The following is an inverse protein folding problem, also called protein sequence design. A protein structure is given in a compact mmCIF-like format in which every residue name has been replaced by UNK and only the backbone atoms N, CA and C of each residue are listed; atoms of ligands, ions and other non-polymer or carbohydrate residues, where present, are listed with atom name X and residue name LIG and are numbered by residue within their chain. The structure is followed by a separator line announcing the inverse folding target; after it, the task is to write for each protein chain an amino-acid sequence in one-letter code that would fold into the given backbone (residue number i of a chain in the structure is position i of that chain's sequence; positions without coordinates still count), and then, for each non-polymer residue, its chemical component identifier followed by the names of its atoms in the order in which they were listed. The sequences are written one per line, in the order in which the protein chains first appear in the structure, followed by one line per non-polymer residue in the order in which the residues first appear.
data_IF_590316130785
#
_entry.id   IF_590316130785
#
_cell.length_a   1.000
_cell.length_b   1.000
_cell.length_c   1.000
_cell.angle_alpha   90.00
_cell.angle_beta   90.00
_cell.angle_gamma   90.00
#
_symmetry.space_group_name_H-M   'P 1'
#
loop_
_entity.id
_entity.type
_entity.pdbx_description
1 polymer ?
#
# COMPACT_ATOMS: atom_id res chain seq x y z
N UNK A 1 1.34 -15.33 -20.89
CA UNK A 1 2.04 -14.28 -21.50
C UNK A 1 2.39 -13.45 -20.14
N UNK A 2 3.14 -12.96 -20.17
CA UNK A 2 3.86 -12.16 -18.65
C UNK A 2 2.51 -10.19 -18.92
N UNK A 3 2.48 -10.20 -17.37
CA UNK A 3 1.39 -9.08 -17.22
C UNK A 3 2.57 -8.02 -17.43
N UNK A 4 2.39 -6.79 -18.28
CA UNK A 4 2.74 -5.52 -18.39
C UNK A 4 3.18 -5.03 -17.04
N UNK A 5 4.42 -4.45 -16.55
CA UNK A 5 4.76 -3.88 -15.47
C UNK A 5 3.97 -2.76 -15.35
N UNK A 6 3.51 -2.25 -15.72
CA UNK A 6 2.24 -0.98 -16.05
C UNK A 6 1.14 -1.44 -14.69
N UNK A 7 0.20 -2.49 -15.65
CA UNK A 7 -0.84 -3.34 -14.74
C UNK A 7 -0.60 -4.27 -13.76
N UNK A 8 0.66 -4.97 -13.56
CA UNK A 8 1.10 -5.60 -12.36
C UNK A 8 1.22 -4.29 -11.13
N UNK A 9 1.64 -3.03 -11.34
CA UNK A 9 2.38 -1.97 -10.47
C UNK A 9 0.76 -1.17 -9.58
N UNK A 10 -0.22 -1.25 -10.92
CA UNK A 10 -2.07 -0.99 -10.42
C UNK A 10 -2.26 -1.39 -9.58
N UNK A 11 -2.30 -3.25 -9.91
CA UNK A 11 -2.84 -3.92 -9.06
C UNK A 11 -2.04 -3.73 -7.80
N UNK A 12 -0.97 -4.09 -7.43
CA UNK A 12 -0.51 -3.40 -6.04
C UNK A 12 -0.50 -2.48 -5.61
N UNK A 13 -0.96 -1.17 -6.00
CA UNK A 13 -1.09 -0.13 -5.50
C UNK A 13 -3.30 -0.21 -5.28
N UNK A 14 -3.65 -0.46 -6.01
CA UNK A 14 -5.09 -1.14 -5.83
C UNK A 14 -4.83 -1.72 -4.21
N UNK A 15 -4.35 -2.54 -4.18
CA UNK A 15 -4.15 -3.48 -3.21
C UNK A 15 -4.02 -2.90 -1.73
N UNK A 16 -2.97 -2.52 -1.88
CA UNK A 16 -2.36 -1.60 -0.79
C UNK A 16 -3.48 -0.62 -0.58
N UNK A 17 -4.13 -0.03 -1.41
CA UNK A 17 -5.11 0.96 -0.88
C UNK A 17 -6.38 0.42 -0.24
N UNK A 18 -6.96 -0.83 -0.97
CA UNK A 18 -8.08 -1.37 -0.56
C UNK A 18 -8.00 -2.07 0.87
N UNK A 19 -6.64 -2.90 1.12
CA UNK A 19 -6.60 -2.92 2.36
C UNK A 19 -5.93 -1.92 3.73
N UNK A 20 -5.33 -0.65 3.14
CA UNK A 20 -5.41 0.58 4.24
C UNK A 20 -7.02 0.96 4.58
N UNK A 21 -7.58 0.96 3.34
CA UNK A 21 -9.23 1.51 3.68
C UNK A 21 -9.83 0.40 4.98
N UNK A 22 -9.79 -0.87 4.25
CA UNK A 22 -9.79 -2.11 5.53
C UNK A 22 -9.55 -1.82 6.87
N UNK A 23 -8.37 -1.90 7.03
CA UNK A 23 -7.97 -1.73 8.34
C UNK A 23 -8.17 0.17 9.16
N UNK A 24 -8.10 1.01 8.43
CA UNK A 24 -8.51 1.92 9.13
C UNK A 24 -9.94 1.94 9.84
N UNK A 25 -11.02 1.02 8.75
CA UNK A 25 -12.44 0.87 9.50
C UNK A 25 -12.74 -0.04 10.44
N UNK A 26 -11.44 -1.33 10.32
CA UNK A 26 -11.31 -1.26 11.58
C UNK A 26 -10.90 -1.16 12.69
N UNK A 27 -9.85 -0.29 12.91
CA UNK A 27 -9.09 0.16 13.60
C UNK A 27 -9.98 1.27 14.06
N UNK A 28 -10.67 2.41 13.13
CA UNK A 28 -11.28 3.48 13.59
C UNK A 28 -12.07 2.82 14.53
N UNK A 29 -13.12 1.78 14.31
CA UNK A 29 -14.33 0.86 14.76
C UNK A 29 -14.32 0.52 16.16
N UNK A 30 -13.34 0.19 16.65
CA UNK A 30 -12.50 0.04 17.71
C UNK A 30 -11.44 1.02 18.87
N UNK A 31 -11.66 1.86 18.11
CA UNK A 31 -10.32 3.29 18.71
C UNK A 31 -11.57 4.15 20.14
N UNK A 32 -12.67 3.55 20.37
CA UNK A 32 -13.76 3.69 21.01
C UNK A 32 -13.98 2.66 22.29
N UNK A 33 -13.47 2.19 22.44
CA UNK A 33 -13.73 0.85 23.45
C UNK A 33 -12.11 0.42 23.84
N UNK A 34 -11.81 1.07 24.96
CA UNK A 34 -10.64 0.50 26.08
C UNK A 34 -10.40 -1.07 26.22
N UNK A 35 -8.87 -1.19 25.83
CA UNK A 35 -8.29 -2.54 26.48
C UNK A 35 -7.50 -3.01 27.49
N UNK A 36 -7.17 -4.16 27.46
CA UNK A 36 -6.19 -4.75 29.04
C UNK A 36 -4.89 -3.88 28.87
N UNK A 37 -4.05 -3.83 27.37
CA UNK A 37 -2.93 -3.04 27.38
C UNK A 37 -3.04 -1.53 27.16
N UNK A 38 -2.18 -0.70 28.41
CA UNK A 38 -2.27 0.59 28.13
C UNK A 38 -1.38 0.93 26.64
N UNK A 39 -0.66 0.62 26.26
CA UNK A 39 -0.11 0.62 25.03
C UNK A 39 -0.59 0.00 23.50
N UNK A 40 -1.83 -0.56 23.78
CA UNK A 40 -2.65 -0.48 22.56
C UNK A 40 -3.87 0.34 21.68
N UNK A 41 -4.09 1.17 22.65
CA UNK A 41 -4.92 2.33 22.05
C UNK A 41 -3.58 3.63 21.54
N UNK A 42 -2.62 3.57 21.91
CA UNK A 42 -1.71 4.47 21.57
C UNK A 42 -1.12 4.03 20.08
N UNK A 43 -0.94 3.08 19.62
CA UNK A 43 -0.68 1.77 18.80
C UNK A 43 -1.72 2.05 17.25
N UNK A 44 -3.17 2.05 18.05
CA UNK A 44 -4.35 2.18 17.16
C UNK A 44 -4.69 3.35 16.67
N UNK A 45 -4.05 4.45 17.23
CA UNK A 45 -4.35 6.12 17.07
C UNK A 45 -3.07 5.71 16.07
N UNK A 46 -2.24 5.60 16.28
CA UNK A 46 -0.97 5.93 14.93
C UNK A 46 -1.42 5.16 14.02
N UNK A 47 -1.61 3.83 13.84
CA UNK A 47 -2.33 2.65 13.17
C UNK A 47 -3.35 3.66 12.27
N UNK A 48 -4.35 4.31 12.58
CA UNK A 48 -5.24 5.15 12.27
C UNK A 48 -4.88 6.30 11.45
N UNK A 49 -4.20 7.00 12.11
CA UNK A 49 -3.67 7.86 11.61
C UNK A 49 -2.60 7.60 10.09
N UNK A 50 -1.52 6.70 9.86
CA UNK A 50 -0.84 6.10 8.94
C UNK A 50 -1.84 5.54 8.08
N UNK A 51 -2.81 4.81 8.22
CA UNK A 51 -3.30 4.33 7.50
C UNK A 51 -4.01 5.24 6.76
N UNK A 52 -5.38 5.99 7.05
CA UNK A 52 -5.54 7.28 6.34
C UNK A 52 -4.55 8.15 5.26
N UNK A 53 -3.03 8.20 5.99
CA UNK A 53 -2.54 9.08 5.25
C UNK A 53 -1.81 7.84 4.22
N UNK A 54 -1.42 6.86 4.51
CA UNK A 54 -1.24 5.81 3.25
C UNK A 54 -2.49 5.63 2.28
N UNK A 55 -3.93 5.39 2.51
CA UNK A 55 -5.07 5.65 1.74
C UNK A 55 -5.20 6.87 0.88
N UNK A 56 -4.93 7.67 1.73
CA UNK A 56 -4.45 9.92 0.74
C UNK A 56 -3.75 9.32 -0.30
N UNK A 57 -2.81 9.36 -0.13
CA UNK A 57 -1.01 8.88 -0.44
C UNK A 57 -1.13 8.40 -2.11
N UNK A 58 -1.70 6.79 -1.30
CA UNK A 58 -2.02 6.06 -2.61
C UNK A 58 -2.72 6.65 -3.47
N UNK A 59 -4.08 7.01 -2.83
CA UNK A 59 -4.75 7.46 -4.08
C UNK A 59 -4.49 8.26 -4.95
N UNK A 60 -3.70 9.18 -4.52
CA UNK A 60 -2.75 10.50 -5.49
C UNK A 60 -2.36 9.93 -6.41
N UNK A 61 -1.17 8.75 -5.63
CA UNK A 61 -0.03 8.22 -6.44
C UNK A 61 -0.89 7.31 -7.90
N UNK A 62 -2.30 6.26 -7.55
CA UNK A 62 -2.90 5.74 -8.62
C UNK A 62 -3.38 6.67 -9.65
N UNK A 63 -3.75 7.94 -9.35
CA UNK A 63 -4.63 9.00 -10.30
C UNK A 63 -3.27 9.30 -11.24
N UNK A 64 -2.32 9.49 -10.58
CA UNK A 64 -0.90 10.25 -11.77
C UNK A 64 -0.50 9.22 -12.39
N UNK A 65 -0.68 7.71 -11.82
CA UNK A 65 -0.34 6.36 -12.89
C UNK A 65 -0.90 6.53 -13.95
N UNK A 66 -1.84 6.98 -13.53
CA UNK A 66 -3.06 5.93 -14.88
C UNK A 66 -3.00 7.31 -15.98
N UNK A 67 -2.20 8.33 -15.68
CA UNK A 67 -2.02 10.07 -16.39
C UNK A 67 -0.47 9.68 -16.66
N UNK A 68 0.45 8.79 -17.02
CA UNK A 68 1.95 8.65 -17.45
C UNK A 68 2.60 9.91 -18.14
N UNK A 69 1.63 10.63 -19.08
CA UNK A 69 2.21 11.83 -20.07
C UNK A 69 2.62 12.83 -19.67
N UNK A 70 1.90 13.13 -18.46
CA UNK A 70 2.19 14.55 -17.66
C UNK A 70 3.83 14.47 -16.90
N UNK A 71 4.84 15.68 -17.17
CA UNK A 71 5.69 15.96 -16.74
C UNK A 71 5.15 16.47 -15.14
N UNK A 72 4.70 16.01 -14.30
CA UNK A 72 4.50 16.37 -12.45
C UNK A 72 4.97 15.31 -12.15
N UNK A 73 5.22 15.63 -10.87
CA UNK A 73 6.91 14.76 -10.12
C UNK A 73 6.15 13.35 -9.17
N UNK A 74 4.83 13.25 -9.67
CA UNK A 74 3.63 12.33 -8.57
C UNK A 74 3.60 11.46 -9.93
N UNK A 75 4.41 11.70 -10.97
CA UNK A 75 4.47 10.43 -12.19
C UNK A 75 6.24 9.94 -12.48
N UNK A 76 7.10 10.34 -11.39
CA UNK A 76 8.45 10.39 -11.34
C UNK A 76 8.65 8.63 -10.79
N UNK A 77 8.88 7.71 -11.46
CA UNK A 77 9.30 6.59 -10.81
C UNK A 77 10.40 6.32 -9.47
N UNK A 78 10.83 7.34 -9.10
CA UNK A 78 11.73 7.47 -7.91
C UNK A 78 10.68 8.10 -6.62
N UNK A 79 9.64 8.59 -7.13
CA UNK A 79 8.71 9.09 -5.78
C UNK A 79 7.47 8.08 -5.75
N UNK A 80 7.55 6.87 -6.64
CA UNK A 80 6.88 5.99 -6.11
C UNK A 80 7.45 5.07 -5.65
N UNK A 81 8.71 4.87 -5.59
CA UNK A 81 10.06 4.07 -5.14
C UNK A 81 9.69 3.98 -3.69
N UNK A 82 10.14 5.49 -3.06
CA UNK A 82 10.55 5.83 -1.72
C UNK A 82 9.47 5.70 -1.18
N UNK A 83 7.90 6.33 -1.71
CA UNK A 83 6.85 6.00 -0.56
C UNK A 83 6.32 4.71 -0.58
N UNK A 84 6.61 3.96 -1.58
CA UNK A 84 6.31 2.42 -1.08
C UNK A 84 7.22 2.04 0.19
N UNK A 85 8.93 1.60 -0.14
CA UNK A 85 10.09 1.76 0.95
C UNK A 85 9.25 2.09 2.25
N UNK A 86 9.21 3.76 2.09
CA UNK A 86 8.50 4.37 3.65
C UNK A 86 7.37 3.38 4.40
N UNK A 87 6.14 2.78 3.28
CA UNK A 87 5.13 2.20 3.51
C UNK A 87 5.66 0.96 4.14
N UNK A 88 6.73 0.12 3.83
CA UNK A 88 7.41 -1.16 3.99
C UNK A 88 7.70 -1.14 5.16
N UNK A 89 8.25 0.27 5.86
CA UNK A 89 9.30 0.06 7.04
C UNK A 89 7.69 0.36 7.92
N UNK A 90 7.42 1.58 7.69
CA UNK A 90 6.19 1.87 8.84
C UNK A 90 5.40 0.32 8.98
N UNK A 91 4.59 -0.21 7.90
CA UNK A 91 3.40 -1.06 8.19
C UNK A 91 4.32 -2.49 8.73
N UNK A 92 5.80 -2.67 8.58
CA UNK A 92 6.72 -3.45 9.24
C UNK A 92 6.03 -3.37 10.73
N UNK A 93 6.99 -2.19 11.22
CA UNK A 93 7.05 -1.85 12.18
C UNK A 93 5.86 -1.30 13.00
N UNK A 94 4.78 -1.17 12.59
CA UNK A 94 3.03 -1.07 13.19
C UNK A 94 3.00 -2.48 13.31
N UNK A 95 3.02 -3.45 12.57
CA UNK A 95 2.44 -4.50 12.53
C UNK A 95 2.94 -5.22 13.61
N UNK A 96 4.46 -5.32 13.53
CA UNK A 96 5.45 -6.31 15.10
C UNK A 96 4.81 -5.37 16.59
N UNK A 97 4.99 -4.15 16.16
CA UNK A 97 4.32 -3.46 18.05
C UNK A 97 2.88 -3.75 18.33
N UNK A 98 2.16 -4.20 17.13
CA UNK A 98 0.69 -4.48 17.63
C UNK A 98 0.68 -5.87 17.77
N UNK A 99 1.67 -6.70 17.35
CA UNK A 99 1.65 -8.15 17.52
C UNK A 99 2.09 -8.75 18.60
N UNK A 100 3.46 -7.35 19.41
CA UNK A 100 3.85 -8.07 20.63
C UNK A 100 2.80 -7.52 21.46
N UNK A 101 1.64 -6.47 21.56
CA UNK A 101 0.89 -6.88 22.70
C UNK A 101 -0.48 -7.96 22.60
N UNK A 102 0.09 -9.35 21.84
CA UNK A 102 -0.79 -10.38 21.75
C UNK A 102 -0.69 -11.34 23.26
N UNK A 103 0.35 -10.70 23.97
CA UNK A 103 0.49 -11.82 24.84
C UNK A 103 -0.64 -11.65 25.84
N UNK A 104 -0.84 -9.83 26.29
CA UNK A 104 -1.57 -9.67 27.01
C UNK A 104 -3.10 -10.06 26.75
N UNK A 105 -3.21 -9.22 25.08
CA UNK A 105 -4.57 -9.32 24.62
C UNK A 105 -5.37 -10.87 24.54
N UNK A 106 -4.50 -11.97 24.73
CA UNK A 106 -4.70 -13.40 24.06
C UNK A 106 -4.79 -14.44 25.68
N UNK A 107 -4.38 -13.47 26.50
CA UNK A 107 -4.89 -14.26 27.97
C UNK A 107 -6.11 -14.36 29.00
N UNK A 108 -6.24 -15.59 28.28
CA UNK A 108 -8.07 -16.05 28.47
C UNK A 108 -7.68 -16.14 30.07
N UNK A 109 -6.92 -16.30 30.85
CA UNK A 109 -6.70 -17.06 32.43
C UNK A 109 -6.87 -15.96 33.53
N UNK A 110 -6.10 -14.55 33.14
CA UNK A 110 -6.13 -13.77 34.11
C UNK A 110 -6.90 -12.16 33.55
N UNK A 111 -7.20 -12.04 32.50
CA UNK A 111 -7.70 -10.92 32.11
C UNK A 111 -9.54 -11.02 31.23
N UNK A 112 -9.75 -11.89 31.78
CA UNK A 112 -11.22 -12.57 30.83
C UNK A 112 -12.36 -11.74 31.82
N UNK A 113 -12.93 -10.66 30.81
CA UNK A 113 -14.27 -9.72 30.93
C UNK A 113 -14.96 -10.12 30.36
N UNK A 114 -14.93 -11.30 29.44
CA UNK A 114 -15.76 -11.91 28.66
C UNK A 114 -15.03 -11.91 26.88
N UNK A 115 -14.70 -10.65 27.19
CA UNK A 115 -14.30 -10.16 25.77
C UNK A 115 -12.97 -10.12 25.31
N UNK A 116 -11.41 -11.12 25.75
CA UNK A 116 -10.63 -11.51 25.35
C UNK A 116 -10.42 -11.85 24.10
N UNK A 117 -11.20 -12.88 23.81
CA UNK A 117 -11.47 -13.45 22.62
C UNK A 117 -11.64 -12.53 21.16
N UNK A 118 -12.26 -11.49 21.33
CA UNK A 118 -12.68 -10.42 20.67
C UNK A 118 -10.81 -9.68 20.66
N UNK A 119 -10.42 -9.17 21.65
CA UNK A 119 -9.16 -8.51 22.02
C UNK A 119 -8.42 -9.48 21.18
N UNK A 120 -8.06 -10.43 21.47
CA UNK A 120 -6.72 -11.48 21.03
C UNK A 120 -6.56 -11.38 19.44
N UNK A 121 -8.54 -11.99 19.10
CA UNK A 121 -8.95 -11.84 17.56
C UNK A 121 -8.34 -10.28 16.68
N UNK A 122 -8.56 -9.45 17.11
CA UNK A 122 -8.45 -8.13 16.62
C UNK A 122 -7.19 -7.85 16.71
N UNK A 123 -6.43 -7.75 17.48
CA UNK A 123 -4.88 -7.88 17.73
C UNK A 123 -4.11 -8.52 16.47
N UNK A 124 -4.66 -10.25 16.50
CA UNK A 124 -4.27 -10.46 15.05
C UNK A 124 -4.23 -10.10 13.64
N UNK A 125 -5.95 -9.78 13.72
CA UNK A 125 -6.21 -8.97 12.25
C UNK A 125 -5.43 -7.17 11.80
N UNK A 126 -5.28 -7.08 12.89
CA UNK A 126 -4.68 -5.53 12.58
C UNK A 126 -3.26 -5.39 12.17
N UNK A 127 -2.77 -6.39 13.23
CA UNK A 127 -1.01 -6.39 13.50
C UNK A 127 -0.83 -7.47 11.99
N UNK A 128 -1.79 -8.65 11.72
CA UNK A 128 -1.63 -9.45 10.67
C UNK A 128 -1.91 -8.46 9.05
N UNK A 129 -3.10 -7.43 9.59
CA UNK A 129 -3.33 -6.59 7.75
C UNK A 129 -2.01 -5.64 7.79
N UNK A 130 -1.46 -4.98 8.88
CA UNK A 130 -0.25 -4.71 8.91
C UNK A 130 1.00 -4.92 8.45
N UNK A 131 1.01 -6.30 8.50
CA UNK A 131 1.93 -7.16 7.77
C UNK A 131 1.83 -7.85 5.97
N UNK A 132 0.25 -7.50 6.06
CA UNK A 132 0.46 -7.81 4.63
C UNK A 132 -0.08 -6.60 4.10
N UNK A 133 -0.31 -5.55 4.69
CA UNK A 133 -0.03 -4.00 3.89
C UNK A 133 1.62 -4.10 3.56
N UNK A 134 2.59 -3.94 4.93
CA UNK A 134 3.77 -4.44 4.34
C UNK A 134 4.21 -4.91 3.21
N UNK A 135 3.82 -6.53 2.84
CA UNK A 135 4.21 -7.20 1.67
C UNK A 135 3.94 -7.04 0.44
N UNK A 136 2.55 -6.34 0.65
CA UNK A 136 2.43 -5.55 -0.86
C UNK A 136 2.89 -4.66 -0.68
N UNK A 137 3.20 -3.85 -0.31
CA UNK A 137 4.28 -2.59 -0.31
C UNK A 137 5.56 -2.96 -1.00
N UNK A 138 6.13 -3.78 -0.24
CA UNK A 138 7.59 -4.31 -0.64
C UNK A 138 7.40 -5.46 -2.14
N UNK A 139 6.43 -5.78 -2.41
CA UNK A 139 6.31 -6.46 -4.21
C UNK A 139 5.76 -5.17 -4.91
N UNK A 140 5.45 -3.95 -4.56
CA UNK A 140 4.94 -3.10 -5.47
C UNK A 140 6.74 -2.25 -5.44
N UNK A 141 7.59 -2.36 -4.21
CA UNK A 141 8.93 -1.46 -4.77
C UNK A 141 9.55 -2.68 -6.02
N UNK A 142 9.78 -3.66 -5.29
CA UNK A 142 10.25 -4.77 -6.12
C UNK A 142 10.22 -4.53 -8.08
N UNK A 143 8.50 -4.51 -7.65
CA UNK A 143 8.12 -4.20 -9.71
C UNK A 143 8.27 -2.92 -9.57
N UNK A 144 8.14 -1.79 -9.35
CA UNK A 144 8.42 -0.42 -9.88
C UNK A 144 10.29 -0.37 -9.72
N UNK A 145 11.22 -1.13 -9.28
CA UNK A 145 12.38 -1.22 -9.12
C UNK A 145 13.06 -1.80 -10.70
N UNK A 146 12.29 -3.06 -10.91
CA UNK A 146 12.63 -3.53 -12.26
C UNK A 146 11.99 -2.99 -13.28
N UNK A 147 11.09 -1.86 -13.29
CA UNK A 147 10.45 -1.52 -14.59
C UNK A 147 11.36 -0.12 -14.79
N UNK A 148 11.26 -0.29 -16.21
CA UNK A 148 12.23 0.37 -17.02
C UNK A 148 11.36 1.82 -17.15
N UNK A 149 12.15 2.94 -16.62
CA UNK A 149 11.35 4.26 -16.64
C UNK A 149 11.55 5.29 -18.06
N UNK A 150 10.49 6.40 -18.48
CA UNK A 150 10.55 6.94 -19.41
C UNK A 150 12.01 7.82 -19.64
N UNK A 151 12.16 8.48 -20.79
CA UNK A 151 13.28 9.07 -20.78
C UNK A 151 13.29 10.26 -19.79
N UNK A 152 11.98 10.97 -19.95
CA UNK A 152 11.34 11.56 -18.45
C UNK A 152 11.94 11.35 -17.20
N UNK A 153 12.01 9.73 -16.85
CA UNK A 153 12.53 9.29 -15.64
C UNK A 153 10.93 9.22 -14.96
N UNK A 154 9.58 9.06 -15.84
CA UNK A 154 8.67 9.02 -15.64
C UNK A 154 8.12 7.33 -15.25
N UNK A 155 6.97 6.44 -14.74
CA UNK A 155 6.51 5.24 -14.23
C UNK A 155 6.09 4.77 -15.96
N UNK A 156 5.57 5.63 -16.79
CA UNK A 156 5.37 5.27 -18.16
C UNK A 156 5.75 4.27 -18.82
N UNK A 157 6.99 4.11 -18.64
CA UNK A 157 8.15 3.07 -19.13
C UNK A 157 8.38 3.85 -21.05
N UNK A 158 9.46 3.51 -21.37
CA UNK A 158 9.81 4.16 -22.82
C UNK A 158 8.74 4.24 -23.98
N UNK A 159 8.16 5.65 -24.73
CA UNK A 159 7.27 5.50 -25.67
C UNK A 159 7.71 4.88 -26.94
N UNK A 160 7.41 3.47 -26.99
CA UNK A 160 7.48 2.91 -28.07
C UNK A 160 6.57 3.71 -29.15
N UNK A 161 7.67 4.38 -29.84
CA UNK A 161 6.10 5.12 -30.92
C UNK A 161 5.98 3.68 -31.72
N UNK A 162 4.63 3.63 -31.53
CA UNK A 162 4.06 2.54 -32.84
C UNK A 162 4.15 3.24 -34.08
N UNK A 163 5.12 3.37 -34.66
CA UNK A 163 5.07 3.74 -35.97
C UNK A 163 4.16 2.68 -36.64
N UNK A 164 2.58 3.17 -37.02
CA UNK A 164 1.73 2.21 -37.50
C UNK A 164 2.26 2.68 -39.19
N UNK A 165 2.96 1.25 -39.69
CA UNK A 165 3.40 0.88 -40.99
C UNK A 165 2.08 1.90 -41.85
N UNK A 166 1.23 2.63 -42.06
CA UNK A 166 0.50 2.89 -42.92
C UNK A 166 0.79 4.24 -43.59
N UNK A 167 1.86 4.95 -42.97
CA UNK A 167 2.16 6.36 -43.68
C UNK A 167 3.20 6.14 -44.44
N UNK A 168 4.07 5.08 -44.93
CA UNK A 168 4.84 4.34 -46.00
C UNK A 168 3.85 4.05 -47.44
N UNK A 169 2.54 3.74 -47.11
CA UNK A 169 1.70 3.32 -48.34
C UNK A 169 0.93 4.54 -49.09
N UNK A 170 1.23 5.58 -48.69
CA UNK A 170 0.86 6.86 -49.05
C UNK A 170 1.96 7.86 -49.42
N UNK A 171 2.88 7.29 -49.60
CA UNK A 171 4.15 8.44 -49.55
C UNK A 171 4.94 7.73 -51.15
N UNK A 172 4.36 6.51 -51.61
CA UNK A 172 5.22 6.23 -52.79
C UNK A 172 3.66 6.34 -53.99
N UNK A 173 2.93 7.07 -53.91
CA UNK A 173 1.71 7.43 -55.09
C UNK A 173 1.82 8.21 -55.61
N UNK A 174 2.59 9.45 -55.61
CA UNK A 174 2.68 10.61 -56.11
C UNK A 174 3.85 10.35 -57.09
#
# INVERSE_FOLDING_TARGET
MAPSHKKLRAVFYSLVLSFGIVEMALTAGLAWVEGFSKLRPLFQKIAIGFSLATWIWTSIILAYHNHPSQSHIFTKKKLHFWSFIAFVVVWLALGVMILSTSGTECDFETSSDGMAGIWCAFTFITGGGALIISAFSATAVVVIYKSVASADGNVAGPVVHKYTRTDEENASTE
#
